data_IF_904755173954
#
_entry.id   IF_904755173954
#
_cell.length_a   1.000
_cell.length_b   1.000
_cell.length_c   1.000
_cell.angle_alpha   90.00
_cell.angle_beta   90.00
_cell.angle_gamma   90.00
#
_symmetry.space_group_name_H-M   'P 1'
#
loop_
_entity.id
_entity.type
_entity.pdbx_description
1 polymer ?
#
# COMPACT_ATOMS: atom_id res chain seq x y z
N UNK A 1 -2.16 4.83 11.49
CA UNK A 1 -4.04 4.64 10.97
C UNK A 1 -4.66 5.63 11.22
N UNK A 2 -5.52 6.09 10.56
CA UNK A 2 -7.10 7.36 10.62
C UNK A 2 -7.23 6.98 12.01
N UNK A 3 -7.80 5.95 12.92
CA UNK A 3 -8.01 5.82 13.92
C UNK A 3 -7.14 7.07 14.47
N UNK A 4 -6.20 7.11 14.90
CA UNK A 4 -5.14 7.53 15.64
C UNK A 4 -4.73 8.75 15.07
N UNK A 5 -5.20 9.17 13.74
CA UNK A 5 -4.89 10.31 13.67
C UNK A 5 -5.52 11.48 13.76
N UNK A 6 -6.83 11.03 14.23
CA UNK A 6 -8.25 12.14 14.58
C UNK A 6 -8.22 12.07 16.04
N UNK A 7 -7.60 11.33 16.49
CA UNK A 7 -7.49 11.47 18.65
C UNK A 7 -6.39 12.07 18.60
N UNK A 8 -6.00 12.60 20.06
CA UNK A 8 -4.53 12.48 21.06
C UNK A 8 -4.13 11.36 21.29
N UNK A 9 -2.72 11.62 21.26
CA UNK A 9 -2.11 9.97 21.34
C UNK A 9 -2.06 9.38 23.51
N UNK A 10 -2.41 9.90 23.75
CA UNK A 10 -2.59 10.24 25.06
C UNK A 10 -3.63 8.89 25.55
N UNK A 11 -3.32 8.21 26.60
CA UNK A 11 -4.66 6.91 26.97
C UNK A 11 -5.34 7.59 28.05
N UNK A 12 -6.10 8.24 27.39
CA UNK A 12 -6.79 9.06 28.61
C UNK A 12 -8.10 9.26 28.14
N UNK A 13 -9.34 9.12 27.96
CA UNK A 13 -10.70 9.30 27.57
C UNK A 13 -10.86 10.76 27.11
N UNK A 14 -10.51 11.35 28.04
CA UNK A 14 -11.00 13.03 27.97
C UNK A 14 -9.77 13.43 27.47
N UNK A 15 -8.83 13.27 26.79
CA UNK A 15 -8.05 13.70 25.97
C UNK A 15 -8.20 13.35 24.72
N UNK A 16 -8.62 12.05 24.52
CA UNK A 16 -8.77 11.81 23.11
C UNK A 16 -10.36 11.60 22.35
N UNK A 17 -10.02 13.61 22.88
CA UNK A 17 -11.50 13.47 22.04
C UNK A 17 -11.10 13.39 20.39
N UNK A 18 -12.23 13.11 19.44
CA UNK A 18 -11.77 13.21 17.85
C UNK A 18 -12.27 14.71 17.20
N UNK A 19 -10.96 15.43 16.51
CA UNK A 19 -10.98 16.20 16.13
C UNK A 19 -10.63 15.87 14.69
N UNK A 20 -11.85 16.46 14.12
CA UNK A 20 -11.69 16.56 12.23
C UNK A 20 -10.75 16.87 11.59
N UNK A 21 -10.20 18.14 12.27
CA UNK A 21 -8.86 19.10 11.64
C UNK A 21 -7.89 17.88 11.78
N UNK A 22 -7.72 17.17 12.52
CA UNK A 22 -6.43 16.30 12.76
C UNK A 22 -6.78 15.16 11.29
N UNK A 23 -7.63 15.27 10.90
CA UNK A 23 -8.31 13.81 9.98
C UNK A 23 -7.81 14.25 8.45
N UNK A 24 -8.37 15.96 8.34
CA UNK A 24 -8.01 16.79 6.85
C UNK A 24 -6.44 16.77 7.07
N UNK A 25 -5.07 17.22 8.61
CA UNK A 25 -4.06 17.37 8.50
C UNK A 25 -3.73 16.07 7.66
N UNK A 26 -3.85 14.70 8.08
CA UNK A 26 -3.47 13.57 7.80
C UNK A 26 -3.17 13.04 6.97
N UNK A 27 -4.49 13.42 5.87
CA UNK A 27 -5.20 13.82 4.52
C UNK A 27 -3.68 14.36 3.61
N UNK A 28 -4.20 15.24 3.89
CA UNK A 28 -2.44 16.21 3.51
C UNK A 28 -1.51 15.84 3.94
N UNK A 29 -0.58 15.35 4.52
CA UNK A 29 0.47 14.78 4.50
C UNK A 29 0.75 13.66 4.03
N UNK A 30 -0.25 12.57 4.28
CA UNK A 30 -0.43 11.34 3.15
C UNK A 30 -0.56 11.61 2.08
N UNK A 31 -1.09 12.67 1.38
CA UNK A 31 -0.92 13.39 -0.23
C UNK A 31 0.63 13.24 -0.34
N UNK A 32 1.29 14.44 0.19
CA UNK A 32 2.27 14.53 0.37
C UNK A 32 3.34 13.62 -0.23
N UNK A 33 3.11 12.70 1.04
CA UNK A 33 4.41 11.75 1.47
C UNK A 33 4.09 10.73 -0.26
N UNK A 34 3.15 10.41 -0.47
CA UNK A 34 2.97 9.68 -1.77
C UNK A 34 3.50 10.36 -3.00
N UNK A 35 2.84 11.36 -3.26
CA UNK A 35 3.17 12.11 -3.81
C UNK A 35 5.15 11.88 -4.12
N UNK A 36 5.74 12.37 -3.25
CA UNK A 36 7.15 12.31 -3.07
C UNK A 36 7.67 10.84 -3.42
N UNK A 37 6.94 9.78 -3.16
CA UNK A 37 7.44 8.22 -3.15
C UNK A 37 7.06 7.84 -4.52
N UNK A 38 5.37 8.42 -5.49
CA UNK A 38 5.93 8.24 -6.58
C UNK A 38 6.72 9.29 -7.59
N UNK A 39 7.40 10.22 -7.15
CA UNK A 39 8.11 10.99 -7.38
C UNK A 39 9.51 9.99 -8.03
N UNK A 40 9.82 9.46 -6.58
CA UNK A 40 10.89 8.98 -6.38
C UNK A 40 10.94 7.46 -7.38
N UNK A 41 10.01 6.39 -7.60
CA UNK A 41 9.61 5.52 -8.10
C UNK A 41 9.66 5.61 -9.24
N UNK A 42 9.29 6.63 -9.73
CA UNK A 42 9.38 7.11 -11.45
C UNK A 42 10.99 7.97 -11.69
N UNK A 43 11.46 8.20 -10.81
CA UNK A 43 12.42 9.13 -10.98
C UNK A 43 13.95 8.78 -11.23
N UNK A 44 13.93 7.42 -11.34
CA UNK A 44 15.08 6.79 -11.50
C UNK A 44 15.43 6.40 -10.22
N UNK A 45 15.26 6.56 -8.83
CA UNK A 45 15.47 5.65 -7.68
C UNK A 45 15.24 4.18 -7.26
N UNK A 46 14.29 3.91 -8.28
CA UNK A 46 14.10 2.67 -8.29
C UNK A 46 14.65 1.43 -9.49
N UNK A 47 16.22 2.55 -9.96
CA UNK A 47 16.99 1.55 -10.65
C UNK A 47 17.33 0.30 -10.27
N UNK A 48 17.22 -0.52 -11.00
CA UNK A 48 17.49 -2.11 -10.99
C UNK A 48 19.10 -2.17 -10.46
N UNK A 49 19.93 -1.57 -11.13
CA UNK A 49 21.25 -1.69 -10.60
C UNK A 49 21.58 -0.92 -9.45
N UNK A 50 21.27 0.59 -8.85
CA UNK A 50 21.06 0.99 -8.16
C UNK A 50 20.08 0.00 -6.51
N UNK A 51 19.36 -0.33 -6.89
CA UNK A 51 18.68 -1.75 -6.01
C UNK A 51 19.94 -2.28 -5.42
N UNK A 52 20.17 -3.20 -6.57
CA UNK A 52 21.01 -4.00 -6.04
C UNK A 52 22.58 -3.92 -5.24
N UNK A 53 23.12 -2.29 -6.18
CA UNK A 53 24.45 -2.02 -5.25
C UNK A 53 23.67 -1.85 -3.78
N UNK A 54 22.97 -1.35 -3.24
CA UNK A 54 22.13 -1.12 -1.60
C UNK A 54 22.04 -2.24 -1.12
N UNK A 55 21.62 -3.65 -1.70
CA UNK A 55 21.54 -4.87 -1.10
C UNK A 55 22.61 -5.31 -0.94
N UNK A 56 23.52 -5.26 -1.60
CA UNK A 56 25.24 -5.40 -1.64
C UNK A 56 25.94 -4.80 -0.29
N UNK A 57 25.05 -3.42 -0.16
CA UNK A 57 26.10 -2.84 0.80
C UNK A 57 25.26 -3.40 1.94
N UNK A 58 24.18 -3.76 2.05
CA UNK A 58 23.72 -4.66 3.10
C UNK A 58 24.02 -6.00 3.75
N UNK A 59 24.20 -6.45 2.78
CA UNK A 59 24.39 -8.31 2.96
C UNK A 59 26.37 -7.90 3.53
N UNK A 60 26.81 -7.07 2.80
CA UNK A 60 28.45 -6.75 3.44
C UNK A 60 28.27 -6.78 4.96
N UNK A 61 27.45 -5.85 5.52
CA UNK A 61 27.21 -5.60 7.21
C UNK A 61 26.70 -6.76 7.57
N UNK A 62 25.60 -7.68 7.48
CA UNK A 62 25.04 -8.92 8.08
C UNK A 62 25.62 -10.19 7.54
N UNK A 63 26.57 -11.21 9.05
CA UNK A 63 27.15 -12.07 8.99
C UNK A 63 25.69 -12.99 8.81
N UNK A 64 24.51 -12.73 8.23
CA UNK A 64 23.73 -13.86 8.02
C UNK A 64 23.24 -14.19 6.59
N UNK A 65 23.76 -15.06 6.44
CA UNK A 65 22.59 -16.04 5.15
C UNK A 65 23.33 -16.44 3.98
N UNK A 66 24.20 -17.84 3.60
CA UNK A 66 24.48 -17.99 2.75
C UNK A 66 23.35 -18.31 1.61
N UNK A 67 22.25 -18.55 1.81
CA UNK A 67 21.26 -18.22 0.52
C UNK A 67 20.60 -17.00 0.30
N UNK A 68 20.98 -15.89 1.03
CA UNK A 68 20.74 -14.91 1.01
C UNK A 68 22.00 -14.23 -0.30
N UNK A 69 23.21 -14.58 0.34
CA UNK A 69 24.15 -14.54 -0.77
C UNK A 69 24.13 -15.15 -2.14
N UNK A 70 23.67 -16.44 -2.17
CA UNK A 70 23.86 -17.21 -3.55
C UNK A 70 22.23 -16.00 -4.12
N UNK A 71 21.02 -16.06 -3.83
CA UNK A 71 20.42 -15.13 -4.64
C UNK A 71 20.80 -14.06 -4.96
N UNK A 72 21.38 -13.30 -4.47
CA UNK A 72 22.14 -12.07 -5.16
C UNK A 72 23.03 -12.40 -6.17
N UNK A 73 23.79 -13.42 -5.93
CA UNK A 73 24.44 -13.60 -6.59
C UNK A 73 23.92 -14.33 -8.40
N UNK A 74 23.19 -14.64 -7.96
CA UNK A 74 22.33 -14.63 -9.58
C UNK A 74 21.22 -13.52 -9.97
N UNK A 75 20.65 -12.77 -9.21
CA UNK A 75 20.39 -11.44 -9.68
C UNK A 75 21.73 -10.22 -10.14
N UNK A 76 23.11 -10.67 -9.47
CA UNK A 76 24.04 -9.92 -10.17
C UNK A 76 24.00 -10.67 -11.88
N UNK A 77 24.15 -12.18 -11.84
CA UNK A 77 24.25 -12.67 -13.30
C UNK A 77 23.65 -12.45 -14.14
N UNK A 78 22.07 -12.21 -13.90
CA UNK A 78 21.29 -11.92 -14.90
C UNK A 78 21.04 -10.48 -14.81
N UNK A 79 21.39 -9.40 -13.82
CA UNK A 79 21.67 -8.28 -14.44
C UNK A 79 22.73 -7.75 -15.72
N UNK A 80 23.59 -8.62 -15.11
CA UNK A 80 24.88 -8.53 -15.98
C UNK A 80 24.39 -9.44 -17.61
N UNK A 81 23.87 -10.46 -17.70
CA UNK A 81 23.61 -10.55 -18.43
C UNK A 81 22.47 -9.37 -19.68
N UNK A 82 21.60 -9.55 -18.94
CA UNK A 82 20.77 -7.93 -19.41
C UNK A 82 21.89 -7.00 -20.21
N UNK A 83 22.48 -6.49 -19.34
CA UNK A 83 23.48 -5.43 -20.01
C UNK A 83 23.80 -6.17 -21.09
N UNK A 84 25.01 -7.35 -21.22
CA UNK A 84 25.35 -7.78 -22.32
C UNK A 84 24.30 -7.68 -23.45
N UNK A 85 23.01 -7.99 -23.29
CA UNK A 85 22.22 -8.38 -24.24
C UNK A 85 22.02 -6.33 -24.71
N UNK A 86 22.69 -5.88 -24.45
CA UNK A 86 21.79 -4.20 -24.36
C UNK A 86 20.34 -3.64 -23.33
N UNK A 87 19.99 -4.87 -22.85
CA UNK A 87 18.73 -4.25 -21.86
C UNK A 87 19.24 -3.75 -20.99
N UNK A 88 19.42 -2.90 -20.70
CA UNK A 88 19.72 -2.04 -19.75
C UNK A 88 19.08 -0.48 -19.37
N UNK A 89 19.20 -0.31 -18.25
CA UNK A 89 18.59 1.23 -17.80
C UNK A 89 18.62 2.37 -18.53
N UNK A 90 19.47 2.79 -19.21
CA UNK A 90 19.91 4.18 -20.02
C UNK A 90 19.07 3.89 -21.34
N UNK A 91 18.42 2.65 -21.64
CA UNK A 91 17.57 2.56 -23.69
C UNK A 91 16.41 1.86 -22.95
N UNK A 92 15.81 1.27 -21.73
CA UNK A 92 14.92 1.09 -20.65
C UNK A 92 14.46 1.26 -19.60
N UNK A 93 13.39 2.42 -19.98
CA UNK A 93 12.91 3.02 -18.57
C UNK A 93 12.42 2.44 -17.79
N UNK A 94 11.43 1.33 -18.13
CA UNK A 94 11.07 0.22 -17.56
C UNK A 94 12.05 -0.40 -15.91
N UNK A 95 13.14 -0.26 -16.35
CA UNK A 95 14.53 -0.98 -15.60
C UNK A 95 14.57 0.23 -14.72
N UNK A 96 13.85 1.89 -14.71
CA UNK A 96 14.21 2.48 -13.97
C UNK A 96 12.95 3.11 -12.80
N UNK A 97 11.51 2.46 -13.12
CA UNK A 97 10.76 2.16 -12.50
C UNK A 97 10.15 0.59 -11.78
N UNK A 98 8.72 1.52 -10.72
CA UNK A 98 8.36 0.85 -10.02
C UNK A 98 6.93 1.03 -9.72
N UNK A 99 5.94 0.00 -9.55
CA UNK A 99 4.72 0.29 -9.58
C UNK A 99 4.63 0.40 -8.08
N UNK A 100 3.87 1.34 -7.71
CA UNK A 100 3.65 1.64 -6.32
C UNK A 100 2.39 1.84 -6.29
N UNK A 101 2.18 0.93 -5.34
CA UNK A 101 0.38 0.74 -4.19
C UNK A 101 -0.06 1.01 -3.45
N UNK A 102 -0.94 1.55 -2.80
CA UNK A 102 -1.36 2.37 -1.58
C UNK A 102 -2.43 0.82 -1.10
N UNK A 103 -2.44 0.88 0.37
CA UNK A 103 -3.53 -0.03 1.03
C UNK A 103 -4.08 0.54 2.21
N UNK A 104 -4.70 0.47 2.47
CA UNK A 104 -5.59 0.53 3.76
C UNK A 104 -7.24 -0.18 4.34
N UNK A 105 -6.96 -0.20 5.71
CA UNK A 105 -8.56 -0.48 6.21
C UNK A 105 -9.49 0.54 5.77
N UNK A 106 -10.49 0.09 5.17
CA UNK A 106 -11.79 1.14 5.14
C UNK A 106 -12.35 1.58 6.31
N UNK A 107 -11.95 2.04 7.57
CA UNK A 107 -12.55 2.22 8.81
C UNK A 107 -13.58 2.94 9.21
N UNK A 108 -13.34 3.90 8.57
CA UNK A 108 -14.51 5.34 8.57
C UNK A 108 -14.97 5.44 7.67
N UNK A 109 -16.35 4.74 7.35
CA UNK A 109 -17.22 5.18 6.15
C UNK A 109 -17.42 6.65 5.55
N UNK A 110 -17.59 7.30 6.52
CA UNK A 110 -17.92 8.98 5.90
C UNK A 110 -16.30 9.34 5.27
N UNK A 111 -15.08 8.81 5.82
CA UNK A 111 -14.00 9.49 4.55
C UNK A 111 -13.65 8.84 3.73
N UNK A 112 -14.09 7.04 3.21
CA UNK A 112 -14.30 6.30 2.19
C UNK A 112 -15.04 6.90 1.15
N UNK A 113 -16.19 7.02 1.71
CA UNK A 113 -17.56 8.06 1.02
C UNK A 113 -17.04 9.10 0.32
N UNK A 114 -16.31 10.13 1.13
CA UNK A 114 -16.05 11.41 0.70
C UNK A 114 -14.58 11.31 -0.49
N UNK A 115 -13.75 10.27 -0.37
CA UNK A 115 -12.92 9.73 -1.52
C UNK A 115 -13.35 9.30 -2.51
N UNK A 116 -15.00 8.56 -2.71
CA UNK A 116 -15.39 7.57 -3.81
C UNK A 116 -15.81 8.69 -4.86
N UNK A 117 -15.40 8.24 -5.64
CA UNK A 117 -15.51 8.93 -7.06
C UNK A 117 -16.31 8.01 -8.40
N UNK A 118 -16.61 8.42 -9.05
CA UNK A 118 -17.30 7.54 -10.60
C UNK A 118 -15.94 7.81 -11.54
N UNK A 119 -16.05 6.98 -12.07
CA UNK A 119 -14.87 6.56 -13.11
C UNK A 119 -15.30 6.92 -13.97
N UNK A 120 -15.40 8.27 -14.45
CA UNK A 120 -16.05 9.07 -16.25
C UNK A 120 -16.34 7.82 -17.50
N UNK A 121 -15.11 7.26 -17.45
CA UNK A 121 -15.06 5.82 -18.32
C UNK A 121 -15.83 4.95 -18.42
N UNK A 122 -16.38 4.20 -16.95
CA UNK A 122 -16.79 3.11 -16.97
C UNK A 122 -18.11 3.40 -16.37
N UNK A 123 -18.44 4.51 -15.88
CA UNK A 123 -19.53 4.69 -14.38
C UNK A 123 -19.37 4.15 -13.80
N UNK A 124 -18.50 3.32 -13.23
CA UNK A 124 -18.38 2.41 -11.92
C UNK A 124 -17.48 3.31 -10.27
N UNK A 125 -17.77 2.84 -9.50
CA UNK A 125 -17.26 3.75 -8.74
C UNK A 125 -16.35 3.20 -7.90
N UNK A 126 -15.32 3.83 -7.60
CA UNK A 126 -13.76 3.98 -6.72
C UNK A 126 -13.25 4.42 -5.82
N UNK A 127 -13.24 3.73 -4.72
CA UNK A 127 -12.73 4.80 -3.87
C UNK A 127 -11.20 5.32 -3.78
N UNK A 128 -11.10 6.09 -3.85
CA UNK A 128 -9.49 6.78 -4.65
C UNK A 128 -9.02 7.21 -2.82
N UNK A 129 -9.48 6.66 -1.92
CA UNK A 129 -8.51 6.35 -0.61
C UNK A 129 -7.22 5.74 -0.77
N UNK A 130 -7.44 4.83 -1.63
CA UNK A 130 -6.75 3.89 -1.95
C UNK A 130 -6.74 2.33 -3.15
N UNK A 131 -5.71 2.53 -3.69
CA UNK A 131 -6.01 1.08 -4.84
C UNK A 131 -6.48 -0.22 -4.24
N UNK A 132 -6.07 -0.64 -3.10
CA UNK A 132 -6.65 -1.54 -2.34
C UNK A 132 -7.05 -1.47 -1.27
N UNK A 133 -8.39 -1.79 -0.85
CA UNK A 133 -8.81 -1.34 0.66
C UNK A 133 -9.48 -3.10 1.09
N UNK A 134 -9.73 -2.99 2.59
CA UNK A 134 -9.92 -3.87 3.28
C UNK A 134 -11.18 -3.79 4.46
N UNK A 135 -11.26 -4.59 4.55
CA UNK A 135 -12.83 -4.69 5.42
C UNK A 135 -12.09 -5.14 6.59
N UNK A 136 -12.22 -4.50 8.03
CA UNK A 136 -11.89 -5.24 9.47
C UNK A 136 -12.06 -6.18 9.81
N UNK A 137 -11.62 -6.77 10.39
CA UNK A 137 -11.94 -8.14 11.41
C UNK A 137 -13.40 -7.76 12.23
N UNK A 138 -13.58 -6.79 12.76
CA UNK A 138 -14.47 -6.10 13.55
C UNK A 138 -15.72 -5.55 12.54
N UNK A 139 -15.11 -5.22 11.46
CA UNK A 139 -16.40 -4.84 10.74
C UNK A 139 -17.18 -6.02 9.80
N UNK A 140 -16.54 -7.07 9.44
CA UNK A 140 -16.80 -7.57 8.47
C UNK A 140 -18.90 -8.83 8.62
N UNK A 141 -19.41 -7.67 9.65
CA UNK A 141 -20.45 -8.60 9.68
C UNK A 141 -21.16 -8.37 8.22
N UNK A 142 -22.00 -9.00 7.75
CA UNK A 142 -22.78 -9.37 6.37
C UNK A 142 -23.56 -8.48 6.27
N UNK A 143 -24.30 -7.95 6.66
CA UNK A 143 -25.54 -7.11 6.95
C UNK A 143 -24.93 -5.67 7.27
N UNK A 144 -23.58 -5.63 7.54
CA UNK A 144 -22.73 -4.44 8.11
C UNK A 144 -22.46 -3.39 7.09
N UNK A 145 -22.62 -2.35 7.55
CA UNK A 145 -22.38 -0.88 6.22
C UNK A 145 -20.69 -0.93 6.19
N UNK A 146 -19.72 -1.40 6.37
CA UNK A 146 -18.77 -1.81 5.73
C UNK A 146 -18.52 -2.86 4.55
N UNK A 147 -19.31 -3.92 4.54
CA UNK A 147 -19.77 -4.77 3.62
C UNK A 147 -20.33 -3.92 2.79
N UNK A 148 -21.57 -3.78 2.93
CA UNK A 148 -22.04 -3.17 1.97
C UNK A 148 -21.50 -1.84 1.09
N UNK A 149 -20.69 -1.19 2.00
CA UNK A 149 -19.90 -0.12 1.33
C UNK A 149 -18.99 -0.60 0.32
N UNK A 150 -18.11 -1.58 0.46
CA UNK A 150 -17.21 -2.38 -0.66
C UNK A 150 -18.09 -3.21 -1.82
N UNK A 151 -19.14 -3.42 -1.79
CA UNK A 151 -20.06 -4.02 -2.55
C UNK A 151 -20.23 -2.92 -3.53
N UNK A 152 -20.17 -1.74 -3.47
CA UNK A 152 -20.52 -0.67 -3.95
C UNK A 152 -19.21 -0.13 -4.81
N UNK A 153 -18.17 -0.44 -4.61
CA UNK A 153 -17.07 -0.18 -5.39
C UNK A 153 -16.25 -0.89 -6.31
N UNK A 154 -15.36 -0.61 -6.96
CA UNK A 154 -14.80 -1.55 -8.10
C UNK A 154 -13.20 -1.70 -7.44
N UNK A 155 -12.79 -1.05 -6.52
CA UNK A 155 -11.49 -1.33 -6.26
C UNK A 155 -11.04 -3.04 -5.35
N UNK A 156 -10.06 -3.40 -5.60
CA UNK A 156 -9.37 -4.99 -5.26
C UNK A 156 -10.01 -4.52 -3.57
N UNK A 157 -10.52 -5.86 -3.04
CA UNK A 157 -11.14 -5.94 -1.81
C UNK A 157 -10.49 -6.88 -1.30
N UNK A 158 -10.15 -6.44 0.17
CA UNK A 158 -9.58 -7.77 1.31
C UNK A 158 -10.43 -8.06 2.40
N UNK A 159 -10.32 -8.57 3.34
CA UNK A 159 -10.75 -9.18 4.35
C UNK A 159 -10.19 -9.68 5.21
N UNK A 160 -9.69 -8.72 6.10
CA UNK A 160 -9.04 -9.50 7.10
C UNK A 160 -10.05 -10.23 8.19
N UNK A 161 -8.95 -11.41 8.75
CA UNK A 161 -9.32 -12.63 9.17
C UNK A 161 -8.58 -13.09 10.41
N UNK A 162 -9.40 -12.70 11.23
CA UNK A 162 -8.72 -12.47 12.99
C UNK A 162 -9.19 -14.08 13.50
N UNK A 163 -9.01 -15.03 14.78
CA UNK A 163 -8.48 -16.04 15.20
C UNK A 163 -10.21 -16.58 15.59
N UNK A 164 -11.29 -15.46 15.43
CA UNK A 164 -12.79 -16.06 15.41
C UNK A 164 -13.32 -16.29 14.17
N UNK A 165 -12.93 -16.04 12.76
CA UNK A 165 -13.16 -15.96 11.46
C UNK A 165 -13.47 -17.55 11.19
N UNK A 166 -14.80 -17.86 10.60
CA UNK A 166 -15.13 -19.07 9.92
C UNK A 166 -15.60 -19.02 8.83
N UNK A 167 -14.67 -19.93 7.97
CA UNK A 167 -14.52 -20.03 6.36
C UNK A 167 -15.92 -19.75 5.54
N UNK A 168 -17.14 -20.35 6.31
CA UNK A 168 -18.16 -20.37 5.87
C UNK A 168 -18.94 -18.63 5.73
N UNK A 169 -18.33 -18.02 6.95
CA UNK A 169 -18.64 -16.83 6.90
C UNK A 169 -18.08 -15.58 5.60
N UNK A 170 -16.55 -16.00 5.47
CA UNK A 170 -15.48 -15.63 4.46
C UNK A 170 -16.21 -15.78 3.07
N UNK A 171 -16.74 -17.09 2.87
CA UNK A 171 -17.32 -16.94 1.52
C UNK A 171 -18.61 -16.52 1.48
N UNK A 172 -18.93 -15.90 2.29
CA UNK A 172 -20.68 -15.53 1.78
C UNK A 172 -19.99 -13.45 1.83
N UNK A 173 -19.44 -13.08 2.06
CA UNK A 173 -18.39 -11.98 2.19
C UNK A 173 -18.40 -11.52 0.42
#
# INVERSE_FOLDING_TARGET
CIRDSINGIEFNEKLRIPDPKRLFKAYSQSASTLNLIRAFSHGGFADLKMVHTWNLGFIKKSQQDKKFKQLEDKIADALAFMDACGINSDFNRRLKTVNFWTSHEALLLPFEQSMTRIDSTTGEYHDTSAHFVWIGDRTRQLDGGHVEFCRGIKNPIGIKCGPTSKPEEIVKI
#
